data_IF_153307416253
#
_entry.id   IF_153307416253
#
_cell.length_a   1.000
_cell.length_b   1.000
_cell.length_c   1.000
_cell.angle_alpha   90.00
_cell.angle_beta   90.00
_cell.angle_gamma   90.00
#
_symmetry.space_group_name_H-M   'P 1'
#
loop_
_entity.id
_entity.type
_entity.pdbx_description
1 polymer ?
#
# COMPACT_ATOMS: atom_id res chain seq x y z
N UNK A 1 -33.90 -25.20 -49.20
CA UNK A 1 -32.86 -26.18 -48.43
C UNK A 1 -32.13 -25.00 -47.95
N UNK A 2 -31.59 -24.15 -48.65
CA UNK A 2 -30.48 -23.96 -48.82
C UNK A 2 -30.56 -22.16 -47.93
N UNK A 3 -32.03 -21.73 -48.16
CA UNK A 3 -31.85 -20.55 -47.07
C UNK A 3 -32.08 -20.64 -45.88
N UNK A 4 -32.40 -21.72 -45.12
CA UNK A 4 -32.52 -22.27 -43.84
C UNK A 4 -31.80 -22.46 -43.30
N UNK A 5 -30.58 -23.15 -43.97
CA UNK A 5 -28.49 -23.56 -43.54
C UNK A 5 -27.98 -22.03 -43.39
N UNK A 6 -28.21 -21.11 -44.28
CA UNK A 6 -27.66 -20.16 -44.42
C UNK A 6 -28.24 -19.10 -43.15
N UNK A 7 -29.63 -19.14 -42.93
CA UNK A 7 -29.94 -18.00 -41.72
C UNK A 7 -29.77 -18.67 -40.17
N UNK A 8 -29.29 -20.07 -40.01
CA UNK A 8 -28.63 -20.66 -38.84
C UNK A 8 -27.39 -20.05 -38.68
N UNK A 9 -27.10 -19.93 -39.86
CA UNK A 9 -25.07 -19.50 -40.02
C UNK A 9 -25.43 -18.11 -39.48
N UNK A 10 -25.87 -17.20 -40.06
CA UNK A 10 -26.19 -16.07 -39.27
C UNK A 10 -26.52 -15.45 -38.38
N UNK A 11 -27.43 -16.49 -37.64
CA UNK A 11 -27.89 -16.87 -35.86
C UNK A 11 -27.06 -17.03 -35.40
N UNK A 12 -25.77 -18.32 -35.52
CA UNK A 12 -24.84 -18.44 -34.66
C UNK A 12 -23.88 -17.53 -34.41
N UNK A 13 -23.54 -16.85 -35.67
CA UNK A 13 -22.72 -15.89 -35.95
C UNK A 13 -22.72 -14.59 -34.73
N UNK A 14 -23.96 -14.15 -34.86
CA UNK A 14 -24.85 -13.13 -34.40
C UNK A 14 -25.23 -13.59 -32.63
N UNK A 15 -24.74 -14.91 -32.65
CA UNK A 15 -25.09 -14.91 -30.76
C UNK A 15 -23.51 -14.71 -30.30
N UNK A 16 -22.41 -15.30 -31.14
CA UNK A 16 -20.98 -15.59 -31.01
C UNK A 16 -20.47 -13.74 -30.66
N UNK A 17 -20.84 -13.04 -31.72
CA UNK A 17 -20.40 -11.45 -31.60
C UNK A 17 -21.23 -10.98 -30.22
N UNK A 18 -22.37 -10.85 -30.39
CA UNK A 18 -22.91 -10.68 -29.14
C UNK A 18 -22.46 -10.87 -27.68
N UNK A 19 -22.34 -12.38 -27.41
CA UNK A 19 -21.62 -13.00 -26.67
C UNK A 19 -19.78 -12.00 -26.01
N UNK A 20 -19.12 -11.76 -27.31
CA UNK A 20 -18.25 -11.67 -27.09
C UNK A 20 -18.18 -10.05 -26.72
N UNK A 21 -19.10 -8.74 -27.33
CA UNK A 21 -19.22 -7.74 -26.96
C UNK A 21 -19.41 -7.72 -25.62
N UNK A 22 -20.52 -8.65 -24.91
CA UNK A 22 -20.78 -8.63 -23.50
C UNK A 22 -20.28 -8.88 -22.49
N UNK A 23 -19.00 -9.83 -23.28
CA UNK A 23 -18.07 -10.08 -21.93
C UNK A 23 -16.60 -9.10 -22.29
N UNK A 24 -16.56 -8.52 -23.38
CA UNK A 24 -16.05 -6.77 -23.37
C UNK A 24 -16.41 -6.18 -22.37
N UNK A 25 -17.72 -5.98 -22.69
CA UNK A 25 -18.30 -4.47 -21.76
C UNK A 25 -18.59 -5.12 -20.40
N UNK A 26 -18.05 -5.83 -19.95
CA UNK A 26 -18.52 -6.52 -18.74
C UNK A 26 -17.17 -6.85 -18.01
N UNK A 27 -15.89 -6.96 -19.49
CA UNK A 27 -14.42 -6.31 -18.35
C UNK A 27 -14.16 -4.61 -18.50
N UNK A 28 -14.79 -4.19 -19.69
CA UNK A 28 -14.02 -3.14 -19.35
C UNK A 28 -15.10 -2.07 -18.05
N UNK A 29 -16.48 -2.73 -17.75
CA UNK A 29 -17.21 -1.99 -16.73
C UNK A 29 -16.28 -2.48 -15.23
N UNK A 30 -15.97 -3.59 -15.27
CA UNK A 30 -14.95 -4.41 -13.88
C UNK A 30 -13.55 -3.71 -13.89
N UNK A 31 -12.93 -3.23 -15.02
CA UNK A 31 -11.27 -2.39 -14.94
C UNK A 31 -12.20 -0.75 -14.90
N UNK A 32 -13.26 -0.49 -14.89
CA UNK A 32 -13.45 0.67 -14.86
C UNK A 32 -13.86 0.98 -13.00
N UNK A 33 -14.48 0.09 -12.66
CA UNK A 33 -14.80 0.01 -11.55
C UNK A 33 -14.14 -0.02 -10.35
N UNK A 34 -12.87 -1.16 -10.23
CA UNK A 34 -11.62 -1.44 -10.25
C UNK A 34 -10.49 -0.20 -10.26
N UNK A 35 -10.46 0.58 -11.12
CA UNK A 35 -9.94 2.03 -11.14
C UNK A 35 -10.35 2.56 -10.12
N UNK A 36 -11.50 3.26 -10.03
CA UNK A 36 -12.39 3.70 -9.08
C UNK A 36 -12.22 3.57 -7.35
N UNK A 37 -12.30 2.45 -7.54
CA UNK A 37 -11.95 2.01 -5.91
C UNK A 37 -10.45 1.97 -5.91
N UNK A 38 -9.47 2.12 -6.70
CA UNK A 38 -8.26 2.26 -6.54
C UNK A 38 -7.79 3.40 -5.85
N UNK A 39 -8.83 4.48 -6.93
CA UNK A 39 -8.47 5.75 -6.71
C UNK A 39 -9.00 6.17 -5.25
N UNK A 40 -10.16 5.52 -4.76
CA UNK A 40 -10.49 5.72 -3.29
C UNK A 40 -9.65 5.36 -2.12
N UNK A 41 -8.92 4.09 -2.30
CA UNK A 41 -8.13 4.00 -1.19
C UNK A 41 -6.59 4.67 -1.43
N UNK A 42 -6.14 5.14 -2.32
CA UNK A 42 -4.85 5.97 -2.23
C UNK A 42 -4.61 7.24 -1.16
N UNK A 43 -6.08 8.03 -1.68
CA UNK A 43 -6.01 9.09 -0.36
C UNK A 43 -5.81 8.49 1.37
N UNK A 44 -6.37 7.34 1.61
CA UNK A 44 -6.39 7.22 2.49
C UNK A 44 -4.90 6.39 3.01
N UNK A 45 -4.21 5.92 2.16
CA UNK A 45 -2.93 5.64 2.42
C UNK A 45 -1.77 6.66 2.45
N UNK A 46 -2.27 8.11 1.60
CA UNK A 46 -1.69 9.08 1.79
C UNK A 46 -1.81 9.89 2.88
N UNK A 47 -2.61 9.33 3.60
CA UNK A 47 -2.95 9.97 5.26
C UNK A 47 -2.42 8.94 6.19
N UNK A 48 -2.13 8.36 6.18
CA UNK A 48 -1.77 7.54 7.39
C UNK A 48 -0.33 7.79 7.62
N UNK A 49 -0.22 7.32 8.98
CA UNK A 49 1.51 7.35 9.19
C UNK A 49 2.20 5.99 8.91
N UNK A 50 3.31 5.78 9.72
CA UNK A 50 4.57 4.58 9.30
C UNK A 50 3.75 3.71 9.68
N UNK A 51 3.42 3.43 11.35
CA UNK A 51 2.81 1.86 11.70
C UNK A 51 1.41 1.94 10.82
N UNK A 52 0.62 2.76 10.84
CA UNK A 52 -0.72 2.73 10.13
C UNK A 52 -0.49 2.17 8.15
N UNK A 53 0.67 2.17 7.82
CA UNK A 53 0.92 2.00 6.73
C UNK A 53 1.70 0.28 6.92
N UNK A 54 2.22 0.09 8.04
CA UNK A 54 3.49 -1.47 7.93
C UNK A 54 2.06 -2.46 8.05
N UNK A 55 1.58 -1.76 8.84
CA UNK A 55 0.04 -2.65 9.46
C UNK A 55 -1.02 -3.10 7.91
N UNK A 56 -1.06 -1.45 7.14
CA UNK A 56 -1.80 -1.54 5.79
C UNK A 56 -1.01 -2.73 5.14
N UNK A 57 0.33 -2.81 5.01
CA UNK A 57 0.97 -3.81 4.03
C UNK A 57 0.81 -5.31 4.90
N UNK A 58 1.24 -5.27 5.80
CA UNK A 58 0.64 -6.50 6.39
C UNK A 58 -0.79 -7.52 5.90
N UNK A 59 -1.93 -6.70 6.00
CA UNK A 59 -3.14 -6.96 5.49
C UNK A 59 -2.98 -7.22 4.04
N UNK A 60 -2.31 -6.39 3.47
CA UNK A 60 -2.13 -6.11 1.96
C UNK A 60 -1.41 -7.74 1.31
N UNK A 61 -0.35 -7.55 1.70
CA UNK A 61 0.33 -9.24 1.67
C UNK A 61 -0.25 -10.45 2.25
N UNK A 62 -0.45 -10.44 3.20
CA UNK A 62 -1.83 -11.94 3.45
C UNK A 62 -2.58 -12.20 2.17
N UNK A 63 -3.42 -10.87 2.31
CA UNK A 63 -4.52 -11.01 1.04
C UNK A 63 -3.71 -11.39 -0.66
N UNK A 64 -2.23 -11.45 -0.38
CA UNK A 64 -1.43 -11.91 -1.89
C UNK A 64 -1.01 -13.11 -1.27
N UNK A 65 -1.19 -13.94 -0.29
CA UNK A 65 -0.72 -15.15 -0.24
C UNK A 65 0.65 -14.84 0.65
N UNK A 66 1.13 -14.27 1.02
CA UNK A 66 2.00 -14.56 1.72
C UNK A 66 1.60 -14.12 3.33
N UNK A 67 2.96 -14.98 4.19
CA UNK A 67 2.94 -15.09 5.88
C UNK A 67 3.46 -13.95 6.46
N UNK A 68 3.24 -12.61 6.51
CA UNK A 68 3.46 -11.32 7.47
C UNK A 68 3.50 -10.93 8.20
N UNK A 69 4.38 -10.80 9.53
CA UNK A 69 4.68 -9.89 10.90
C UNK A 69 5.24 -8.79 10.50
N UNK A 70 4.89 -7.96 11.55
CA UNK A 70 4.88 -6.78 11.71
C UNK A 70 6.17 -6.73 12.49
N UNK A 71 7.64 -6.57 12.54
CA UNK A 71 8.40 -6.51 13.44
C UNK A 71 8.49 -5.24 14.73
N UNK A 72 9.00 -5.56 15.89
CA UNK A 72 9.37 -4.23 17.14
C UNK A 72 9.34 -2.99 16.83
N UNK A 73 8.79 -2.03 16.84
CA UNK A 73 9.18 -0.73 16.54
C UNK A 73 10.72 -0.10 16.87
N UNK A 74 11.10 -1.03 17.77
CA UNK A 74 12.64 -0.78 18.18
C UNK A 74 13.67 -1.82 17.87
N UNK A 75 14.71 -1.55 17.35
CA UNK A 75 15.89 -3.06 16.92
C UNK A 75 15.03 -3.89 15.46
N UNK A 76 14.61 -3.20 14.66
CA UNK A 76 14.00 -3.85 13.60
C UNK A 76 14.69 -4.13 12.24
N UNK A 77 15.87 -3.78 13.09
CA UNK A 77 17.39 -3.37 12.25
C UNK A 77 17.39 -3.53 10.36
N UNK A 78 16.24 -2.52 10.62
CA UNK A 78 16.13 -1.61 9.02
C UNK A 78 14.99 -2.57 8.24
N UNK A 79 13.97 -3.54 8.93
CA UNK A 79 13.08 -4.18 8.22
C UNK A 79 11.37 -3.93 9.23
N UNK A 80 10.44 -3.65 8.28
CA UNK A 80 9.02 -3.10 9.11
C UNK A 80 8.40 -4.34 9.17
N UNK A 81 8.56 -5.61 8.10
CA UNK A 81 8.10 -6.60 8.16
C UNK A 81 9.19 -7.58 7.83
N UNK A 82 8.29 -8.88 8.27
CA UNK A 82 8.72 -10.07 7.86
C UNK A 82 7.72 -10.98 7.34
N UNK A 83 8.41 -11.47 6.30
CA UNK A 83 7.11 -12.41 5.36
C UNK A 83 7.79 -13.59 4.97
N UNK A 84 6.94 -14.53 4.75
CA UNK A 84 6.99 -15.82 3.92
C UNK A 84 6.31 -16.33 3.18
N UNK A 85 6.65 -16.97 1.33
CA UNK A 85 5.68 -17.63 0.91
C UNK A 85 6.88 -18.91 0.37
N UNK A 86 7.36 -18.89 -0.63
CA UNK A 86 8.16 -19.97 -0.55
C UNK A 86 9.52 -19.69 -0.23
N UNK A 87 9.55 -18.32 0.01
CA UNK A 87 10.88 -17.37 0.46
C UNK A 87 10.77 -16.74 1.78
N UNK A 88 12.00 -16.25 2.47
CA UNK A 88 11.79 -15.27 3.61
C UNK A 88 11.93 -13.78 2.90
N UNK A 89 11.24 -13.11 3.12
CA UNK A 89 11.43 -12.11 2.54
C UNK A 89 11.52 -10.67 3.83
N UNK A 90 12.71 -9.64 3.40
CA UNK A 90 12.30 -8.59 4.65
C UNK A 90 11.79 -7.05 4.02
N UNK A 91 11.10 -6.57 4.32
CA UNK A 91 9.83 -5.38 3.85
C UNK A 91 10.65 -3.89 4.78
N UNK A 92 11.58 -3.17 3.86
CA UNK A 92 11.11 -1.79 4.67
C UNK A 92 10.00 -1.32 4.19
N UNK A 93 9.18 -0.28 4.79
CA UNK A 93 7.82 0.56 4.38
C UNK A 93 8.28 2.10 4.73
N UNK A 94 8.04 2.94 3.85
CA UNK A 94 8.42 4.63 3.49
C UNK A 94 7.24 4.86 3.30
N UNK A 95 6.33 5.43 4.25
CA UNK A 95 4.96 5.75 3.85
C UNK A 95 5.81 7.57 3.97
N UNK A 96 5.48 8.49 2.74
CA UNK A 96 6.54 9.53 2.50
C UNK A 96 5.04 10.51 2.13
N UNK A 97 4.73 12.05 2.23
CA UNK A 97 4.05 12.77 1.28
C UNK A 97 4.07 12.45 -0.02
N UNK A 98 3.40 12.41 -1.00
CA UNK A 98 3.03 11.84 -2.21
C UNK A 98 4.79 12.58 -3.37
N UNK A 99 4.62 14.16 -2.72
CA UNK A 99 5.93 14.59 -3.86
C UNK A 99 6.95 14.03 -3.23
N UNK A 100 7.27 13.67 -1.75
CA UNK A 100 8.68 13.36 -1.07
C UNK A 100 9.17 12.35 -2.20
N UNK A 101 10.41 11.78 -2.25
CA UNK A 101 10.75 10.46 -2.98
C UNK A 101 11.50 9.91 -1.50
N UNK A 102 11.83 8.54 -2.13
CA UNK A 102 12.27 7.58 -1.06
C UNK A 102 13.97 7.56 -1.80
N UNK A 103 14.92 7.79 -0.73
CA UNK A 103 16.16 7.70 -1.23
C UNK A 103 16.97 6.50 -0.95
N UNK A 104 17.90 6.63 -1.06
CA UNK A 104 18.90 5.15 -1.20
C UNK A 104 19.03 4.62 0.46
N UNK A 105 18.70 5.44 1.39
CA UNK A 105 18.82 5.10 2.78
C UNK A 105 18.47 4.58 3.08
N UNK A 106 16.89 3.83 2.44
CA UNK A 106 15.99 2.86 2.91
C UNK A 106 16.14 1.45 1.95
N UNK A 107 16.91 1.86 1.14
CA UNK A 107 17.73 0.37 -0.15
C UNK A 107 18.94 0.49 1.14
N UNK A 108 19.62 0.70 1.53
CA UNK A 108 20.95 0.73 2.92
C UNK A 108 20.19 -0.43 4.34
N UNK A 109 18.96 0.14 4.63
CA UNK A 109 18.18 -0.41 5.46
C UNK A 109 17.59 -1.75 5.38
N UNK A 110 16.66 -2.22 4.10
CA UNK A 110 16.79 -3.30 3.79
C UNK A 110 17.72 -4.39 3.61
N UNK A 111 18.50 -3.91 3.02
CA UNK A 111 19.62 -4.44 2.45
C UNK A 111 20.17 -5.20 4.22
N UNK A 112 20.97 -4.21 4.98
CA UNK A 112 21.21 -4.79 6.11
C UNK A 112 20.30 -6.26 6.90
N UNK A 113 18.87 -5.60 6.94
CA UNK A 113 18.06 -6.61 7.36
C UNK A 113 18.18 -8.03 6.88
N UNK A 114 18.72 -7.50 5.56
CA UNK A 114 18.21 -8.75 4.53
C UNK A 114 19.74 -10.12 5.50
N UNK A 115 20.36 -9.38 5.81
CA UNK A 115 21.16 -10.53 6.57
C UNK A 115 20.68 -10.75 7.65
N UNK A 116 20.70 -9.42 8.74
CA UNK A 116 19.90 -10.21 9.98
C UNK A 116 19.34 -11.26 10.19
N UNK A 117 18.22 -10.90 9.48
CA UNK A 117 16.76 -11.84 9.46
C UNK A 117 17.08 -13.00 8.44
N UNK A 118 18.24 -13.45 7.88
CA UNK A 118 18.52 -14.57 6.76
C UNK A 118 17.57 -14.70 6.05
N UNK A 119 17.17 -13.33 5.22
CA UNK A 119 16.32 -13.74 4.24
C UNK A 119 16.42 -13.66 2.91
N UNK A 120 16.20 -14.17 1.83
CA UNK A 120 16.15 -14.97 0.51
C UNK A 120 16.23 -13.75 -0.21
N UNK A 121 14.97 -12.45 -0.06
CA UNK A 121 14.81 -11.25 -0.39
C UNK A 121 15.01 -10.42 0.24
N UNK A 122 14.76 -8.90 0.10
CA UNK A 122 14.82 -7.62 0.61
C UNK A 122 13.93 -6.81 -0.82
N UNK A 123 12.71 -6.23 0.29
CA UNK A 123 11.69 -5.12 -1.01
C UNK A 123 11.80 -4.06 -0.07
N UNK A 124 11.85 -2.87 -0.77
CA UNK A 124 11.32 -1.78 -0.17
C UNK A 124 10.11 -0.97 -0.69
N UNK A 125 9.18 -0.54 0.20
CA UNK A 125 7.69 -0.71 -0.31
C UNK A 125 7.10 0.92 -0.04
N UNK A 126 6.88 1.38 -1.10
CA UNK A 126 6.21 3.07 -0.78
C UNK A 126 4.84 3.33 -1.44
N UNK A 127 4.54 4.32 -0.22
CA UNK A 127 2.98 5.22 -1.34
C UNK A 127 3.46 6.44 -2.23
N UNK A 128 5.23 6.39 -2.81
CA UNK A 128 5.50 7.56 -3.56
C UNK A 128 6.80 6.94 -4.64
N UNK A 129 7.54 7.87 -4.79
CA UNK A 129 8.55 7.26 -5.57
C UNK A 129 10.08 7.24 -5.21
N UNK A 130 10.56 6.88 -5.91
CA UNK A 130 12.56 6.75 -5.63
C UNK A 130 13.03 7.43 -6.31
N UNK A 131 13.89 7.94 -5.84
CA UNK A 131 15.04 9.10 -6.28
C UNK A 131 15.75 7.69 -7.22
N UNK A 132 16.91 8.22 -8.18
CA UNK A 132 17.48 8.22 -9.08
C UNK A 132 18.63 7.36 -8.52
N UNK A 133 18.97 7.62 -7.38
CA UNK A 133 20.24 7.05 -6.74
C UNK A 133 19.65 5.70 -5.81
N UNK A 134 18.87 5.38 -5.25
CA UNK A 134 17.81 4.54 -5.08
C UNK A 134 17.39 3.70 -5.66
N UNK A 135 17.18 3.49 -7.17
CA UNK A 135 16.72 2.49 -8.10
C UNK A 135 18.23 2.11 -8.52
N UNK A 136 19.41 2.92 -8.53
CA UNK A 136 20.88 2.13 -9.07
C UNK A 136 21.44 1.51 -8.06
N UNK A 137 21.07 1.85 -6.64
CA UNK A 137 21.61 1.02 -5.71
C UNK A 137 20.52 -0.34 -5.35
N UNK A 138 19.17 -0.06 -5.57
CA UNK A 138 18.90 -1.20 -5.56
C UNK A 138 18.81 -2.59 -6.64
N UNK A 139 19.22 -1.93 -7.56
CA UNK A 139 19.90 -2.81 -8.58
C UNK A 139 21.16 -3.54 -8.24
N UNK A 140 21.72 -2.93 -7.85
CA UNK A 140 23.32 -3.44 -7.67
C UNK A 140 22.86 -4.57 -6.42
N UNK A 141 22.09 -3.79 -5.55
CA UNK A 141 21.84 -4.76 -4.33
C UNK A 141 20.77 -5.72 -4.35
N UNK A 142 20.23 -6.00 -5.76
CA UNK A 142 19.11 -7.31 -5.32
C UNK A 142 17.81 -7.15 -4.59
N UNK A 143 18.01 -5.93 -4.64
CA UNK A 143 16.99 -4.96 -3.72
C UNK A 143 15.04 -4.63 -4.75
N UNK A 144 14.41 -5.71 -4.16
CA UNK A 144 12.96 -5.29 -4.87
C UNK A 144 12.30 -3.97 -4.23
N UNK A 145 12.37 -3.12 -5.25
CA UNK A 145 11.41 -1.59 -5.13
C UNK A 145 9.99 -1.82 -5.66
N UNK A 146 8.98 -1.74 -4.72
CA UNK A 146 7.68 -1.46 -5.42
C UNK A 146 6.99 0.32 -5.23
N UNK A 147 7.00 0.96 -6.11
CA UNK A 147 6.78 2.43 -5.68
C UNK A 147 5.20 2.42 -5.74
N UNK A 148 4.51 3.20 -5.65
CA UNK A 148 3.38 3.82 -5.97
C UNK A 148 2.16 3.24 -7.02
N UNK A 149 2.98 3.30 -7.97
CA UNK A 149 1.96 2.70 -9.28
C UNK A 149 2.18 0.78 -9.27
N UNK A 150 2.93 0.42 -8.19
CA UNK A 150 3.65 -0.93 -8.20
C UNK A 150 2.85 -1.29 -6.88
N UNK A 151 2.19 -0.66 -5.89
CA UNK A 151 1.56 -0.81 -4.82
C UNK A 151 -0.08 -0.79 -5.53
N UNK A 152 -0.09 0.33 -6.30
CA UNK A 152 -1.25 0.48 -6.88
C UNK A 152 -2.03 -0.86 -7.56
N UNK A 153 -0.80 -1.94 -8.16
CA UNK A 153 -1.57 -2.70 -8.82
C UNK A 153 -1.42 -3.84 -8.31
N UNK A 154 -0.42 -3.82 -6.79
CA UNK A 154 -1.04 -4.72 -6.01
C UNK A 154 -2.57 -4.79 -5.32
N UNK A 155 -2.78 -3.08 -4.83
CA UNK A 155 -4.06 -3.38 -4.56
C UNK A 155 -5.10 -3.98 -5.44
N UNK A 156 -4.79 -4.06 -6.75
CA UNK A 156 -5.93 -4.29 -7.98
C UNK A 156 -5.67 -5.72 -7.92
N UNK A 157 -4.68 -6.02 -7.81
CA UNK A 157 -4.60 -7.57 -7.65
C UNK A 157 -5.86 -8.49 -6.92
N UNK A 158 -5.73 -7.84 -5.47
CA UNK A 158 -7.09 -8.29 -3.80
C UNK A 158 -8.23 -8.16 -4.77
N UNK A 159 -9.01 -8.98 -3.66
CA UNK A 159 -10.36 -8.81 -4.36
C UNK A 159 -11.24 -7.12 -3.66
N UNK A 160 -12.08 -6.45 -4.16
CA UNK A 160 -12.48 -5.35 -4.08
C UNK A 160 -13.14 -4.48 -2.27
N UNK A 161 -12.94 -5.77 -1.73
CA UNK A 161 -13.68 -5.74 0.02
C UNK A 161 -12.51 -4.77 0.45
N UNK A 162 -11.25 -4.83 0.00
CA UNK A 162 -9.94 -4.59 0.74
C UNK A 162 -9.86 -2.81 0.88
N UNK A 163 -10.73 -2.23 1.99
CA UNK A 163 -11.11 -1.10 2.24
C UNK A 163 -9.69 -0.20 3.18
N UNK A 164 -8.72 0.53 2.64
CA UNK A 164 -7.75 1.56 3.14
C UNK A 164 -8.54 2.04 4.04
N UNK A 165 -9.74 2.48 4.12
CA UNK A 165 -10.27 3.35 5.02
C UNK A 165 -10.23 3.11 6.18
N UNK A 166 -10.69 1.57 6.36
CA UNK A 166 -11.13 0.71 7.21
C UNK A 166 -10.10 1.10 8.76
N UNK A 167 -8.89 0.55 7.53
CA UNK A 167 -7.33 0.52 8.43
C UNK A 167 -6.72 2.09 8.79
N UNK A 168 -7.19 2.92 8.09
CA UNK A 168 -6.99 4.27 8.47
C UNK A 168 -7.67 4.84 9.84
N UNK A 169 -9.47 4.67 9.69
CA UNK A 169 -10.44 5.21 10.79
C UNK A 169 -10.18 4.18 12.38
N UNK A 170 -9.52 2.84 11.58
CA UNK A 170 -9.57 1.70 13.42
C UNK A 170 -8.10 1.25 14.04
N UNK A 171 -7.01 1.48 12.83
CA UNK A 171 -6.07 1.75 13.46
C UNK A 171 -5.05 2.93 13.76
N UNK A 172 -4.97 2.77 15.30
CA UNK A 172 -4.57 4.10 16.24
C UNK A 172 -2.99 3.92 15.66
N UNK A 173 -2.80 5.54 15.41
CA UNK A 173 -1.38 6.13 14.82
C UNK A 173 -0.39 5.64 16.03
N UNK A 174 0.69 5.96 15.89
CA UNK A 174 2.22 5.55 16.47
C UNK A 174 2.28 6.83 17.58
N UNK A 175 2.16 6.14 18.99
CA UNK A 175 2.08 7.34 20.02
C UNK A 175 3.41 8.34 20.07
N UNK A 176 3.12 9.56 20.17
CA UNK A 176 4.32 10.80 20.02
C UNK A 176 4.24 11.28 21.31
N UNK A 177 5.62 11.89 21.68
CA UNK A 177 5.81 13.03 22.16
C UNK A 177 5.59 14.52 21.84
N UNK A 178 4.72 15.43 22.71
CA UNK A 178 4.65 16.79 22.25
C UNK A 178 6.14 17.85 22.31
N UNK A 179 6.87 17.96 21.15
CA UNK A 179 7.98 18.55 21.14
C UNK A 179 8.39 20.04 22.19
N UNK A 180 7.04 20.91 22.68
CA UNK A 180 6.94 21.74 23.22
C UNK A 180 6.51 21.54 24.95
N UNK A 181 6.03 20.70 25.26
CA UNK A 181 6.04 20.03 26.48
C UNK A 181 6.16 19.04 27.30
N UNK A 182 6.65 17.91 26.49
CA UNK A 182 6.91 16.73 26.77
C UNK A 182 5.78 15.60 27.01
N UNK A 183 4.52 16.01 27.11
CA UNK A 183 3.68 15.29 27.30
C UNK A 183 3.29 14.80 26.01
N UNK A 184 2.45 13.42 26.12
CA UNK A 184 1.69 12.74 24.65
C UNK A 184 1.27 13.50 23.79
N UNK A 185 0.79 13.24 22.67
CA UNK A 185 0.46 13.69 21.46
C UNK A 185 -0.85 12.33 21.58
N UNK A 186 -1.73 12.62 21.81
CA UNK A 186 -3.23 12.44 21.41
C UNK A 186 -4.01 12.38 20.10
N UNK A 187 -4.44 11.45 19.63
CA UNK A 187 -5.11 11.91 18.19
C UNK A 187 -6.68 12.72 18.68
N UNK A 188 -6.58 13.60 17.86
CA UNK A 188 -8.07 14.12 17.98
C UNK A 188 -8.40 14.51 16.62
N UNK A 189 -10.18 14.63 16.64
CA UNK A 189 -11.25 14.79 15.07
C UNK A 189 -10.91 16.07 14.81
N UNK A 190 -10.39 16.79 13.75
CA UNK A 190 -10.66 18.35 13.58
C UNK A 190 -12.09 17.85 12.54
N UNK A 191 -11.73 19.50 11.67
CA UNK A 191 -13.12 19.32 10.55
C UNK A 191 -13.03 18.41 9.18
N UNK A 192 -11.95 18.24 8.71
CA UNK A 192 -11.46 17.34 7.79
C UNK A 192 -11.01 16.28 8.08
N UNK A 193 -10.06 16.58 8.88
CA UNK A 193 -9.12 15.11 9.54
C UNK A 193 -8.76 14.61 10.18
N UNK A 194 -8.35 13.78 10.92
CA UNK A 194 -7.49 13.52 12.25
C UNK A 194 -6.04 14.42 12.31
N UNK A 195 -5.96 14.77 13.72
CA UNK A 195 -4.31 15.05 14.02
C UNK A 195 -4.16 14.78 15.43
N UNK A 196 -2.82 14.87 15.85
CA UNK A 196 -2.44 15.01 16.81
C UNK A 196 -2.42 16.34 17.64
N UNK A 197 -2.85 16.37 18.91
CA UNK A 197 -3.21 17.28 20.08
C UNK A 197 -2.79 16.96 20.94
N UNK A 198 -1.89 18.21 21.57
CA UNK A 198 -1.17 17.87 23.04
C UNK A 198 -2.07 17.31 24.28
N UNK A 199 -2.39 16.37 25.01
CA UNK A 199 -2.93 15.95 25.92
C UNK A 199 -2.99 17.09 27.38
N UNK A 200 -1.91 17.91 27.50
CA UNK A 200 -2.14 19.59 28.07
C UNK A 200 -2.89 20.29 27.84
N UNK A 201 -3.66 20.26 27.11
CA UNK A 201 -4.37 21.39 25.97
C UNK A 201 -5.51 21.75 27.39
N UNK A 202 -5.70 22.78 27.71
CA UNK A 202 -5.34 23.85 27.23
C UNK A 202 -4.01 24.89 27.27
N UNK A 203 -3.43 24.23 27.87
CA UNK A 203 -1.98 24.79 28.73
C UNK A 203 -0.79 24.72 27.76
N UNK A 204 -1.15 23.49 26.93
CA UNK A 204 -0.05 23.78 25.75
C UNK A 204 -1.37 22.85 24.36
N UNK A 205 -0.80 24.08 23.67
CA UNK A 205 -1.96 23.98 22.14
C UNK A 205 -1.01 23.58 21.39
N UNK A 206 0.01 22.83 21.21
CA UNK A 206 0.92 22.15 20.16
C UNK A 206 -0.31 21.05 19.56
N UNK A 207 0.16 21.15 17.82
CA UNK A 207 -0.47 20.03 17.55
C UNK A 207 0.20 19.76 16.03
N UNK A 208 0.12 18.77 15.40
CA UNK A 208 0.76 17.83 14.38
C UNK A 208 -0.06 17.19 13.54
N UNK A 209 0.03 17.21 12.18
CA UNK A 209 -0.53 16.11 11.28
C UNK A 209 -0.05 14.83 11.30
N UNK A 210 -1.02 13.93 11.23
CA UNK A 210 -0.76 12.50 11.63
C UNK A 210 0.34 12.37 10.88
N UNK A 211 0.35 12.77 9.79
CA UNK A 211 0.95 12.26 8.55
C UNK A 211 2.65 13.54 8.08
N UNK A 212 3.02 13.26 9.11
CA UNK A 212 4.20 14.23 8.84
C UNK A 212 5.56 13.54 8.21
#
# INVERSE_FOLDING_TARGET
MDNFITSIGYFLVFVIVFKGALLLYQTLRTRKYQKALLKADMPYIDKMDGRQFEIYLQILFRHLGYDPEVTKQSGDFGADLVMKRDEKIVVQAKRYGYKNRVSLSAVQEVYGAKAYYRANQAWVVTNSYFTKQAKELAAACDVKLIDREDLQALIRAINPTFEAKEIYENVTPEARKCPTCGKQLVVRQGKTDRFFGCSSFPACRHTEKINK
#
